data_IF_698772849516
#
_entry.id   IF_698772849516
#
_cell.length_a   1.000
_cell.length_b   1.000
_cell.length_c   1.000
_cell.angle_alpha   90.00
_cell.angle_beta   90.00
_cell.angle_gamma   90.00
#
_symmetry.space_group_name_H-M   'P 1'
#
loop_
_entity.id
_entity.type
_entity.pdbx_description
1 polymer ?
#
# COMPACT_ATOMS: atom_id res chain seq x y z
N UNK A 1 -8.56 -26.36 2.29
CA UNK A 1 -9.92 -25.62 1.42
C UNK A 1 -9.37 -24.30 0.51
N UNK A 2 -9.80 -24.14 -0.94
CA UNK A 2 -9.17 -23.30 -1.64
C UNK A 2 -10.19 -21.76 -1.12
N UNK A 3 -9.62 -20.81 -0.86
CA UNK A 3 -10.35 -19.40 -1.05
C UNK A 3 -10.52 -19.17 -2.43
N UNK A 4 -12.06 -18.62 -2.41
CA UNK A 4 -12.30 -18.33 -3.84
C UNK A 4 -12.59 -17.11 -3.30
N UNK A 5 -11.40 -16.03 -4.84
CA UNK A 5 -10.85 -14.63 -4.77
C UNK A 5 -11.93 -14.04 -6.01
N UNK A 6 -12.35 -12.93 -5.40
CA UNK A 6 -12.52 -11.85 -6.30
C UNK A 6 -11.93 -10.57 -6.61
N UNK A 7 -11.04 -10.71 -7.93
CA UNK A 7 -10.17 -9.77 -7.83
C UNK A 7 -10.39 -7.87 -8.72
N UNK A 8 -10.95 -7.34 -8.04
CA UNK A 8 -11.20 -5.88 -8.67
C UNK A 8 -10.46 -5.02 -8.67
N UNK A 9 -10.04 -4.29 -9.90
CA UNK A 9 -8.88 -3.40 -10.30
C UNK A 9 -7.45 -4.43 -10.97
N UNK A 10 -7.45 -3.69 -12.24
CA UNK A 10 -6.59 -4.64 -12.85
C UNK A 10 -4.86 -3.70 -13.35
N UNK A 11 -4.77 -2.73 -12.20
CA UNK A 11 -3.66 -1.92 -12.58
C UNK A 11 -2.76 -2.55 -12.16
N UNK A 12 -1.26 -1.87 -12.13
CA UNK A 12 0.15 -2.74 -12.02
C UNK A 12 0.06 -3.69 -10.86
N UNK A 13 -0.39 -2.47 -9.74
CA UNK A 13 -0.36 -3.87 -8.75
C UNK A 13 -1.58 -4.53 -8.86
N UNK A 14 -2.52 -4.54 -9.17
CA UNK A 14 -3.77 -5.57 -9.07
C UNK A 14 -3.40 -6.80 -9.91
N UNK A 15 -2.68 -6.41 -11.42
CA UNK A 15 -1.93 -7.66 -12.00
C UNK A 15 -0.76 -8.11 -10.94
N UNK A 16 0.05 -7.51 -10.48
CA UNK A 16 1.16 -8.56 -9.64
C UNK A 16 0.29 -9.21 -8.46
N UNK A 17 -0.91 -8.59 -7.86
CA UNK A 17 -1.79 -9.68 -6.81
C UNK A 17 -2.20 -10.69 -8.04
N UNK A 18 -2.74 -10.47 -8.78
CA UNK A 18 -3.38 -11.40 -9.50
C UNK A 18 -2.44 -12.65 -9.93
N UNK A 19 -1.34 -12.54 -10.46
CA UNK A 19 -0.02 -13.42 -10.50
C UNK A 19 0.40 -13.78 -9.77
N UNK A 20 0.57 -13.58 -8.40
CA UNK A 20 0.72 -14.06 -7.18
C UNK A 20 -0.73 -15.52 -7.29
N UNK A 21 -2.03 -14.85 -6.91
CA UNK A 21 -2.81 -15.82 -6.79
C UNK A 21 -3.31 -16.99 -7.51
N UNK A 22 -2.73 -16.45 -8.91
CA UNK A 22 -2.55 -17.85 -9.34
C UNK A 22 -1.64 -18.72 -9.20
N UNK A 23 -0.11 -18.75 -9.05
CA UNK A 23 0.74 -19.05 -8.93
C UNK A 23 0.81 -19.63 -7.40
N UNK A 24 0.19 -19.19 -6.62
CA UNK A 24 0.19 -20.11 -5.41
C UNK A 24 -1.32 -21.20 -4.80
N UNK A 25 -0.61 -22.06 -4.50
CA UNK A 25 -1.56 -23.27 -3.82
C UNK A 25 -2.80 -22.35 -2.85
N UNK A 26 -3.62 -23.28 -2.67
CA UNK A 26 -4.33 -22.51 -1.44
C UNK A 26 -5.78 -21.61 -2.30
N UNK A 27 -5.48 -20.67 -3.49
CA UNK A 27 -6.71 -19.77 -4.11
C UNK A 27 -7.00 -20.05 -5.09
N UNK A 28 -8.29 -19.47 -5.70
CA UNK A 28 -8.59 -19.49 -6.99
C UNK A 28 -9.02 -18.56 -7.27
N UNK A 29 -8.88 -17.75 -8.30
CA UNK A 29 -9.79 -16.70 -8.78
C UNK A 29 -10.75 -16.63 -9.36
N UNK A 30 -11.46 -16.46 -8.76
CA UNK A 30 -13.39 -17.30 -9.41
C UNK A 30 -13.91 -15.84 -10.32
N UNK A 31 -13.94 -14.73 -10.25
CA UNK A 31 -14.43 -13.74 -11.04
C UNK A 31 -13.24 -12.40 -11.28
N UNK A 32 -13.16 -11.72 -11.64
CA UNK A 32 -12.24 -10.53 -12.47
C UNK A 32 -13.15 -9.28 -12.35
N UNK A 33 -12.75 -7.75 -11.89
CA UNK A 33 -13.34 -6.70 -12.42
C UNK A 33 -12.59 -5.39 -12.44
N UNK A 34 -12.93 -5.11 -13.78
CA UNK A 34 -12.19 -3.84 -14.26
C UNK A 34 -13.18 -2.98 -14.99
N UNK A 35 -13.02 -1.31 -15.11
CA UNK A 35 -13.83 -0.61 -15.77
C UNK A 35 -12.99 -0.43 -17.10
N UNK A 36 -11.77 -0.70 -17.56
CA UNK A 36 -11.30 -0.25 -18.89
C UNK A 36 -11.54 -0.94 -19.30
N UNK A 37 -12.19 -0.79 -21.02
CA UNK A 37 -12.79 -1.10 -21.89
C UNK A 37 -11.77 -2.07 -22.94
N UNK A 38 -10.57 -1.79 -22.53
CA UNK A 38 -9.11 -2.44 -23.51
C UNK A 38 -9.03 -4.05 -22.08
N UNK A 39 -9.59 -4.01 -20.78
CA UNK A 39 -9.33 -5.24 -19.96
C UNK A 39 -10.48 -6.09 -20.14
N UNK A 40 -11.75 -5.19 -20.59
CA UNK A 40 -13.22 -5.92 -20.04
C UNK A 40 -13.45 -7.19 -21.06
N UNK A 41 -14.09 -8.30 -20.73
CA UNK A 41 -13.65 -9.36 -21.50
C UNK A 41 -12.79 -10.47 -21.94
N UNK A 42 -11.76 -9.76 -21.60
CA UNK A 42 -10.45 -10.40 -22.06
C UNK A 42 -10.62 -11.44 -20.75
N UNK A 43 -9.92 -12.37 -21.10
CA UNK A 43 -9.11 -13.81 -19.48
C UNK A 43 -7.94 -12.70 -18.71
N UNK A 44 -8.59 -12.88 -17.25
CA UNK A 44 -7.11 -12.04 -16.53
C UNK A 44 -6.06 -12.76 -16.72
N UNK A 45 -6.19 -14.16 -17.16
CA UNK A 45 -4.52 -14.65 -17.28
C UNK A 45 -3.71 -13.93 -18.30
N UNK A 46 -4.60 -13.03 -19.48
CA UNK A 46 -4.09 -12.39 -20.48
C UNK A 46 -3.65 -11.15 -20.26
N UNK A 47 -4.54 -10.49 -19.00
CA UNK A 47 -4.60 -8.92 -18.53
C UNK A 47 -3.49 -8.69 -17.85
N UNK A 48 -3.59 -10.26 -17.20
CA UNK A 48 -2.00 -9.66 -15.61
C UNK A 48 -0.75 -10.44 -16.34
N UNK A 49 -0.83 -10.66 -17.76
CA UNK A 49 0.83 -11.53 -18.49
C UNK A 49 1.08 -12.60 -17.12
N UNK A 50 0.16 -13.33 -16.93
CA UNK A 50 0.19 -14.60 -16.24
C UNK A 50 0.77 -15.93 -16.97
N UNK A 51 0.85 -15.78 -18.04
CA UNK A 51 1.35 -16.42 -19.25
C UNK A 51 0.44 -18.09 -19.30
N UNK A 52 -0.81 -18.28 -18.96
CA UNK A 52 -1.63 -18.79 -19.35
C UNK A 52 -3.17 -18.56 -19.09
N UNK A 53 -3.97 -18.99 -19.75
CA UNK A 53 -5.46 -18.84 -19.71
C UNK A 53 -6.25 -19.29 -18.19
N UNK A 54 -6.52 -18.31 -17.74
CA UNK A 54 -7.80 -18.22 -16.01
C UNK A 54 -8.96 -19.06 -16.05
N UNK A 55 -9.31 -19.06 -17.32
CA UNK A 55 -10.72 -19.49 -17.85
C UNK A 55 -11.52 -17.82 -17.32
N UNK A 56 -11.26 -16.91 -16.34
CA UNK A 56 -11.97 -15.83 -15.66
C UNK A 56 -11.61 -14.87 -16.45
N UNK A 57 -13.29 -14.73 -17.16
CA UNK A 57 -13.23 -12.95 -18.09
C UNK A 57 -13.57 -11.81 -17.40
N UNK A 58 -12.55 -10.91 -17.25
CA UNK A 58 -12.68 -9.40 -16.78
C UNK A 58 -14.33 -9.14 -17.01
N UNK A 59 -14.96 -8.88 -16.34
CA UNK A 59 -16.06 -8.04 -16.20
C UNK A 59 -16.60 -6.51 -15.81
N UNK A 60 -16.90 -5.85 -16.32
CA UNK A 60 -17.22 -4.49 -15.86
C UNK A 60 -18.25 -4.18 -14.26
N UNK A 61 -19.14 -4.95 -14.40
CA UNK A 61 -20.14 -5.03 -13.36
C UNK A 61 -19.71 -5.94 -12.31
N UNK A 62 -19.31 -4.86 -11.04
CA UNK A 62 -19.15 -5.60 -9.69
C UNK A 62 -20.20 -6.85 -9.12
N UNK A 63 -21.45 -6.34 -8.86
CA UNK A 63 -22.13 -6.66 -8.42
C UNK A 63 -22.96 -8.10 -8.84
N UNK A 64 -23.00 -7.66 -10.15
CA UNK A 64 -23.19 -8.98 -11.42
C UNK A 64 -21.89 -10.07 -11.10
N UNK A 65 -20.89 -9.89 -11.21
CA UNK A 65 -19.88 -10.85 -11.12
C UNK A 65 -19.69 -11.54 -9.44
N UNK A 66 -20.07 -10.40 -8.78
CA UNK A 66 -20.22 -11.17 -7.25
C UNK A 66 -21.45 -12.30 -7.16
N UNK A 67 -22.29 -11.91 -7.36
CA UNK A 67 -23.62 -12.71 -7.39
C UNK A 67 -23.29 -14.26 -8.01
N UNK A 68 -22.69 -14.09 -9.81
CA UNK A 68 -22.69 -15.23 -10.05
C UNK A 68 -21.56 -15.80 -9.41
N UNK A 69 -20.71 -15.37 -9.08
CA UNK A 69 -19.23 -16.17 -8.24
C UNK A 69 -19.11 -16.75 -7.39
N UNK A 70 -20.02 -16.06 -5.97
CA UNK A 70 -19.47 -15.72 -4.37
C UNK A 70 -18.58 -16.38 -4.04
N UNK A 71 -17.47 -15.31 -4.46
CA UNK A 71 -16.50 -15.43 -3.88
C UNK A 71 -16.04 -15.49 -2.28
N UNK A 72 -15.30 -15.89 -1.77
CA UNK A 72 -15.02 -16.01 -0.13
C UNK A 72 -14.22 -14.32 -0.09
N UNK A 73 -14.21 -13.62 -0.82
CA UNK A 73 -13.34 -12.68 -0.46
C UNK A 73 -12.95 -11.85 -1.78
N UNK A 74 -13.01 -10.33 -1.37
CA UNK A 74 -12.45 -9.89 -2.74
C UNK A 74 -10.89 -8.91 -2.61
N UNK A 75 -10.34 -8.84 -3.52
CA UNK A 75 -9.27 -8.33 -3.23
C UNK A 75 -9.36 -6.46 -4.27
N UNK A 76 -9.04 -5.79 -3.72
CA UNK A 76 -9.66 -4.26 -3.95
C UNK A 76 -8.14 -3.63 -4.63
N UNK A 77 -8.03 -3.56 -5.79
CA UNK A 77 -6.92 -2.74 -5.97
C UNK A 77 -6.66 -2.08 -7.12
N UNK A 78 -7.93 -0.81 -6.49
CA UNK A 78 -8.32 0.56 -7.78
C UNK A 78 -7.89 1.63 -7.46
N UNK A 79 -8.01 1.92 -6.58
CA UNK A 79 -7.31 3.91 -6.41
C UNK A 79 -6.60 3.51 -4.70
N UNK A 80 -5.92 4.77 -4.90
CA UNK A 80 -5.37 4.97 -3.56
C UNK A 80 -6.02 5.49 -2.58
N UNK A 81 -7.14 6.47 -3.65
CA UNK A 81 -8.21 7.35 -2.69
C UNK A 81 -9.68 6.78 -1.93
N UNK A 82 -9.24 6.68 -0.61
CA UNK A 82 -10.21 5.87 0.01
C UNK A 82 -11.95 6.67 -0.70
N UNK A 83 -12.15 8.18 -1.15
CA UNK A 83 -12.99 8.63 -1.39
C UNK A 83 -13.39 8.07 -2.63
N UNK A 84 -12.88 7.47 -3.43
CA UNK A 84 -12.90 6.52 -5.15
C UNK A 84 -12.80 5.41 -4.83
N UNK A 85 -12.82 5.07 -4.06
CA UNK A 85 -13.68 3.39 -3.81
C UNK A 85 -14.73 3.45 -2.85
N UNK A 86 -15.18 4.31 -2.15
CA UNK A 86 -16.06 4.05 -1.24
C UNK A 86 -17.20 3.36 -2.01
N UNK A 87 -18.01 3.70 -3.17
CA UNK A 87 -18.70 2.89 -3.77
C UNK A 87 -18.24 1.38 -4.40
N UNK A 88 -17.53 0.78 -4.25
CA UNK A 88 -16.98 -0.79 -4.22
C UNK A 88 -17.18 -0.88 -3.30
N UNK A 89 -16.50 -0.20 -2.10
CA UNK A 89 -16.77 -1.02 -0.65
C UNK A 89 -17.80 -1.12 -0.35
N UNK A 90 -18.41 -0.02 -0.91
CA UNK A 90 -20.39 -0.41 -0.16
C UNK A 90 -20.94 -1.29 -0.73
N UNK A 91 -21.03 -1.40 -1.76
CA UNK A 91 -21.40 -2.78 -2.75
C UNK A 91 -20.75 -3.59 -2.46
N UNK A 92 -19.60 -4.04 -2.21
CA UNK A 92 -18.77 -5.61 -1.56
C UNK A 92 -19.29 -6.00 -0.44
N UNK A 93 -20.03 -4.72 0.74
CA UNK A 93 -20.03 -4.99 1.90
C UNK A 93 -21.78 -5.43 2.32
N UNK A 94 -22.53 -4.80 1.07
CA UNK A 94 -24.05 -5.13 0.89
C UNK A 94 -24.14 -6.28 0.63
N UNK A 95 -23.23 -6.89 -0.54
CA UNK A 95 -23.40 -8.22 -0.74
C UNK A 95 -22.86 -9.27 0.21
N UNK A 96 -22.47 -8.99 1.47
CA UNK A 96 -21.35 -9.34 2.29
C UNK A 96 -19.81 -10.01 2.36
N UNK A 97 -19.11 -9.88 1.25
CA UNK A 97 -17.71 -10.23 0.89
C UNK A 97 -16.93 -9.22 1.92
N UNK A 98 -16.15 -9.92 2.53
CA UNK A 98 -15.16 -9.35 2.91
C UNK A 98 -14.53 -9.02 2.35
N UNK A 99 -12.79 -7.83 2.61
CA UNK A 99 -12.39 -7.16 1.70
C UNK A 99 -10.50 -7.08 2.17
N UNK A 100 -9.85 -7.50 1.37
CA UNK A 100 -8.19 -6.95 1.42
C UNK A 100 -8.12 -5.82 0.12
N UNK A 101 -7.91 -4.73 0.67
CA UNK A 101 -7.61 -3.99 -0.04
C UNK A 101 -6.19 -3.46 -0.20
N UNK A 102 -5.43 -2.17 -1.26
CA UNK A 102 -4.43 -2.20 -1.75
C UNK A 102 -4.44 -0.36 -1.68
N UNK A 103 -5.85 0.12 -0.98
CA UNK A 103 -6.16 1.30 -1.08
C UNK A 103 -5.39 2.20 0.20
N UNK A 104 -4.39 3.14 0.19
CA UNK A 104 -3.16 3.10 1.00
C UNK A 104 -3.83 4.28 2.17
N UNK A 105 -4.89 5.11 1.65
CA UNK A 105 -5.60 6.19 2.20
C UNK A 105 -6.69 5.41 3.30
N UNK A 106 -7.22 4.05 3.13
CA UNK A 106 -7.97 3.01 3.93
C UNK A 106 -6.86 2.04 5.04
N UNK A 107 -5.23 2.69 5.41
CA UNK A 107 -5.12 1.87 5.95
C UNK A 107 -4.53 2.46 7.71
N UNK A 108 -4.76 3.56 7.50
CA UNK A 108 -5.42 3.53 8.60
C UNK A 108 -6.15 5.02 9.35
N UNK A 109 -7.59 5.20 10.09
CA UNK A 109 -8.13 6.43 9.96
C UNK A 109 -7.10 7.71 10.16
N UNK A 110 -6.72 8.43 9.37
CA UNK A 110 -6.09 9.78 9.98
C UNK A 110 -7.39 11.13 9.82
N UNK A 111 -7.03 12.28 10.37
CA UNK A 111 -8.10 13.46 10.79
C UNK A 111 -9.27 13.35 9.24
N UNK A 112 -8.24 13.57 8.01
CA UNK A 112 -9.19 13.52 6.46
C UNK A 112 -9.95 12.69 6.34
N UNK A 113 -10.17 11.10 6.80
CA UNK A 113 -10.75 9.93 5.94
C UNK A 113 -11.38 9.25 7.10
N UNK A 114 -11.52 9.89 8.86
CA UNK A 114 -12.06 9.10 9.81
C UNK A 114 -13.81 9.41 9.68
N UNK A 115 -14.61 10.09 8.59
CA UNK A 115 -15.72 9.63 8.49
C UNK A 115 -16.34 8.24 7.64
N UNK A 116 -15.36 8.31 6.92
CA UNK A 116 -15.60 7.40 5.75
C UNK A 116 -14.99 6.22 6.33
N UNK A 117 -13.91 5.91 6.89
CA UNK A 117 -13.25 4.66 7.89
C UNK A 117 -14.69 4.45 8.88
N UNK A 118 -15.19 5.08 9.75
CA UNK A 118 -16.23 5.14 10.59
C UNK A 118 -17.58 4.44 9.76
N UNK A 119 -17.95 4.86 8.87
CA UNK A 119 -19.08 4.49 7.43
C UNK A 119 -18.40 2.77 7.49
N UNK A 120 -17.33 2.80 6.70
CA UNK A 120 -17.04 1.29 6.45
C UNK A 120 -16.56 0.69 7.77
N UNK A 121 -16.73 0.67 9.20
CA UNK A 121 -16.74 -0.42 9.95
C UNK A 121 -18.33 -0.03 10.59
N UNK A 122 -18.77 0.53 10.18
CA UNK A 122 -20.60 0.08 10.74
C UNK A 122 -21.25 -0.78 9.47
N UNK A 123 -20.84 -0.71 8.28
CA UNK A 123 -21.04 -1.47 7.13
C UNK A 123 -20.79 -2.74 7.49
N UNK A 124 -19.71 -2.76 7.63
CA UNK A 124 -18.62 -4.41 7.66
C UNK A 124 -19.11 -5.06 8.79
N UNK A 125 -19.33 -4.34 9.84
CA UNK A 125 -20.10 -5.20 11.31
C UNK A 125 -21.43 -5.53 10.48
N UNK A 126 -22.33 -4.70 10.24
CA UNK A 126 -23.67 -5.14 10.01
C UNK A 126 -23.72 -6.30 8.86
N UNK A 127 -22.56 -6.40 7.62
CA UNK A 127 -22.42 -6.97 7.02
C UNK A 127 -21.71 -8.53 7.54
N UNK A 128 -21.32 -8.54 8.75
CA UNK A 128 -20.54 -9.75 9.45
C UNK A 128 -19.08 -10.19 8.71
N UNK A 129 -18.64 -9.26 8.19
CA UNK A 129 -17.31 -9.05 7.50
C UNK A 129 -16.32 -8.17 7.35
N UNK A 130 -14.91 -8.90 7.77
CA UNK A 130 -13.72 -7.43 7.77
C UNK A 130 -13.52 -6.90 6.62
N UNK A 131 -12.78 -5.88 6.86
CA UNK A 131 -12.20 -5.18 5.83
C UNK A 131 -10.76 -5.04 6.39
N UNK A 132 -10.10 -4.87 5.59
CA UNK A 132 -8.21 -4.09 5.70
C UNK A 132 -7.61 -3.97 4.56
N UNK A 133 -7.04 -2.43 4.54
CA UNK A 133 -5.90 -2.02 3.65
C UNK A 133 -4.77 -2.73 4.13
N UNK A 134 -4.35 -2.98 3.01
CA UNK A 134 -2.69 -3.09 3.31
C UNK A 134 -1.89 -3.21 1.93
N UNK A 135 -0.17 -3.11 2.40
CA UNK A 135 1.08 -3.19 1.38
C UNK A 135 1.83 -2.84 1.92
N UNK A 136 3.00 -2.83 1.56
CA UNK A 136 4.59 -2.57 2.08
C UNK A 136 4.37 -1.15 2.48
N UNK A 137 3.84 -0.11 2.51
CA UNK A 137 3.73 1.27 2.74
C UNK A 137 2.50 2.26 2.38
N UNK A 138 1.73 2.33 3.36
CA UNK A 138 1.15 1.83 4.59
C UNK A 138 1.04 0.08 4.27
N UNK A 139 1.07 -0.64 5.44
CA UNK A 139 0.72 -2.01 6.25
C UNK A 139 1.81 -2.91 6.50
N UNK A 140 3.16 -2.32 6.30
CA UNK A 140 4.32 -2.95 6.52
C UNK A 140 5.78 -2.44 6.79
N UNK A 141 6.65 -2.00 6.07
CA UNK A 141 7.25 -1.38 6.23
C UNK A 141 7.99 -0.25 7.34
N UNK A 142 7.02 0.54 7.00
CA UNK A 142 7.21 1.57 7.38
C UNK A 142 5.75 1.95 8.70
N UNK A 143 5.28 1.05 9.12
CA UNK A 143 4.54 0.83 10.31
C UNK A 143 4.12 -0.53 11.26
N UNK A 144 3.55 -1.53 10.41
CA UNK A 144 3.65 -2.85 11.06
C UNK A 144 4.57 -3.42 11.60
N UNK A 145 6.21 -3.41 11.10
CA UNK A 145 7.19 -3.62 11.15
C UNK A 145 7.86 -3.00 12.03
N UNK A 146 8.11 -1.67 12.48
CA UNK A 146 8.62 -0.56 13.92
C UNK A 146 7.65 -1.19 14.79
N UNK A 147 6.38 -1.20 14.76
CA UNK A 147 5.19 -1.32 15.84
C UNK A 147 5.82 -2.65 16.07
N UNK A 148 5.59 -3.87 15.69
CA UNK A 148 6.30 -5.05 16.08
C UNK A 148 7.73 -5.34 17.03
N UNK A 149 8.37 -4.43 16.26
CA UNK A 149 10.07 -4.23 16.49
C UNK A 149 9.86 -3.97 18.09
N UNK A 150 8.81 -2.68 18.73
CA UNK A 150 8.65 -1.77 19.69
C UNK A 150 8.37 -3.11 21.33
N UNK A 151 7.94 -4.22 21.14
CA UNK A 151 7.19 -5.38 21.58
C UNK A 151 8.31 -5.44 22.69
N UNK A 152 9.58 -5.75 22.15
CA UNK A 152 10.75 -5.70 23.35
C UNK A 152 11.30 -4.32 23.54
N UNK A 153 10.73 -3.60 23.46
CA UNK A 153 11.24 -2.54 24.30
C UNK A 153 10.59 -1.85 25.63
N UNK A 154 11.22 -1.47 26.74
CA UNK A 154 10.96 -1.35 28.28
C UNK A 154 10.29 0.31 27.97
N UNK A 155 11.16 1.11 27.29
CA UNK A 155 10.98 2.32 27.28
C UNK A 155 11.12 2.32 25.59
N UNK A 156 10.62 3.78 24.95
CA UNK A 156 10.13 4.29 23.59
C UNK A 156 10.52 5.49 23.68
N UNK A 157 11.44 6.40 23.24
CA UNK A 157 11.86 7.72 22.78
C UNK A 157 11.20 8.30 21.29
N UNK A 158 11.65 7.80 20.56
CA UNK A 158 11.63 8.42 19.07
C UNK A 158 11.64 7.23 18.13
N UNK A 159 11.12 6.93 16.97
CA UNK A 159 10.97 6.00 16.39
C UNK A 159 11.33 6.44 14.88
N UNK A 160 12.39 6.12 13.97
CA UNK A 160 12.79 6.85 12.80
C UNK A 160 12.82 5.38 11.83
N UNK A 161 12.51 5.86 10.92
CA UNK A 161 12.13 4.90 9.94
C UNK A 161 11.87 5.40 8.31
N UNK A 162 13.55 4.74 7.63
CA UNK A 162 14.14 5.39 6.15
C UNK A 162 14.11 4.18 5.33
N UNK A 163 13.46 4.27 4.39
CA UNK A 163 13.23 3.94 3.52
C UNK A 163 14.06 4.75 2.17
N UNK A 164 14.79 4.12 1.11
CA UNK A 164 16.01 4.37 0.43
C UNK A 164 15.51 3.48 -0.66
N UNK A 165 14.87 4.05 -1.95
CA UNK A 165 14.78 2.97 -3.24
C UNK A 165 16.01 3.69 -4.56
N UNK A 166 16.72 2.88 -5.11
CA UNK A 166 17.43 3.32 -6.55
C UNK A 166 15.93 3.03 -7.34
N UNK A 167 15.36 4.27 -7.91
CA UNK A 167 14.31 3.87 -8.73
C UNK A 167 14.48 3.37 -10.11
N UNK A 168 15.77 3.35 -10.85
CA UNK A 168 16.30 3.00 -11.96
C UNK A 168 15.43 1.22 -12.37
N UNK A 169 14.89 0.70 -11.46
CA UNK A 169 14.88 -0.66 -11.56
C UNK A 169 13.10 -0.92 -11.51
N UNK A 170 12.78 0.46 -11.53
CA UNK A 170 11.08 0.74 -10.84
C UNK A 170 10.55 0.22 -12.65
N UNK A 171 9.19 -0.05 -12.86
CA UNK A 171 8.83 0.48 -13.87
C UNK A 171 8.38 2.33 -14.29
N UNK A 172 8.10 1.74 -15.42
CA UNK A 172 7.90 3.72 -15.47
C UNK A 172 7.08 4.61 -14.96
N UNK A 173 5.50 4.04 -15.10
CA UNK A 173 4.53 4.84 -13.90
C UNK A 173 5.03 5.03 -12.56
N UNK A 174 6.29 4.35 -11.93
CA UNK A 174 6.41 4.43 -10.54
C UNK A 174 8.15 5.58 -10.78
N UNK A 175 8.49 5.66 -11.75
CA UNK A 175 9.50 6.56 -12.17
C UNK A 175 8.93 8.08 -12.18
N UNK A 176 7.62 8.22 -13.09
CA UNK A 176 6.94 9.68 -12.75
C UNK A 176 5.81 10.28 -12.24
N UNK A 177 5.76 8.69 -11.39
CA UNK A 177 4.84 9.05 -9.93
C UNK A 177 5.71 9.83 -9.12
N UNK A 178 7.19 9.61 -9.35
CA UNK A 178 8.52 10.20 -8.22
C UNK A 178 8.62 11.44 -9.30
N UNK A 179 8.19 12.31 -9.75
CA UNK A 179 8.90 13.14 -10.92
C UNK A 179 9.93 13.32 -11.46
N UNK A 180 11.05 12.07 -12.19
CA UNK A 180 11.57 12.08 -12.46
C UNK A 180 11.49 12.39 -13.83
N UNK A 181 12.43 13.41 -14.69
CA UNK A 181 12.76 13.84 -15.58
C UNK A 181 12.01 15.11 -15.80
N UNK A 182 11.05 16.03 -14.81
CA UNK A 182 10.40 17.23 -14.47
C UNK A 182 11.65 18.18 -14.09
N UNK A 183 11.44 19.44 -14.73
CA UNK A 183 11.86 20.64 -14.17
C UNK A 183 11.36 20.79 -12.63
N UNK A 184 12.33 21.30 -12.17
CA UNK A 184 11.76 21.91 -10.38
C UNK A 184 10.79 22.88 -10.37
N UNK A 185 10.67 23.55 -11.63
CA UNK A 185 9.12 24.03 -11.60
C UNK A 185 7.50 23.66 -11.79
N UNK A 186 7.86 22.35 -12.98
CA UNK A 186 7.06 21.10 -12.88
C UNK A 186 6.70 20.55 -11.73
N UNK A 187 8.20 19.99 -11.28
CA UNK A 187 7.77 19.21 -10.08
C UNK A 187 6.83 20.13 -8.56
N UNK A 188 7.15 21.07 -8.69
CA UNK A 188 6.28 21.94 -7.60
C UNK A 188 5.38 21.88 -7.73
N UNK A 189 4.61 21.91 -8.77
CA UNK A 189 3.47 22.50 -9.28
C UNK A 189 2.86 21.10 -9.14
N UNK A 190 3.60 19.73 -9.03
CA UNK A 190 2.59 18.47 -9.19
C UNK A 190 2.63 18.20 -7.66
N UNK A 191 3.75 18.95 -6.87
CA UNK A 191 4.06 18.31 -5.93
C UNK A 191 2.56 19.16 -5.12
N UNK A 192 2.52 20.60 -5.61
CA UNK A 192 0.97 21.30 -4.92
C UNK A 192 -0.44 20.92 -5.08
N UNK A 193 -0.64 20.38 -6.25
CA UNK A 193 -1.74 18.87 -6.93
C UNK A 193 -1.85 18.11 -6.09
N UNK A 194 -0.59 17.10 -5.34
CA UNK A 194 -1.04 16.03 -4.77
C UNK A 194 -0.71 15.02 -5.48
N UNK A 195 0.07 15.38 -6.82
CA UNK A 195 0.38 14.18 -8.28
C UNK A 195 1.51 13.63 -7.84
N UNK A 196 2.42 14.29 -7.41
CA UNK A 196 3.89 13.56 -7.43
C UNK A 196 4.39 13.83 -5.27
N UNK A 197 3.65 12.30 -5.12
CA UNK A 197 3.96 12.14 -3.80
C UNK A 197 3.80 10.78 -3.37
N UNK A 198 4.30 10.35 -1.99
CA UNK A 198 3.81 8.72 -1.69
C UNK A 198 2.40 9.21 -0.42
N UNK A 199 1.59 8.43 -0.62
CA UNK A 199 0.42 8.34 -0.12
C UNK A 199 0.61 7.62 1.43
N UNK A 200 -0.28 7.97 2.50
CA UNK A 200 -0.05 7.26 3.41
C UNK A 200 1.04 7.38 4.89
N UNK A 201 1.71 8.20 4.33
CA UNK A 201 2.51 8.68 5.86
C UNK A 201 1.71 9.03 6.94
N UNK A 202 0.71 10.19 6.48
CA UNK A 202 -0.40 10.22 7.68
C UNK A 202 -0.53 8.79 8.47
N UNK A 203 -1.14 8.57 7.62
CA UNK A 203 -1.77 6.77 7.84
C UNK A 203 -1.25 5.85 9.21
N UNK A 204 0.43 5.58 8.52
CA UNK A 204 1.53 4.88 8.90
C UNK A 204 2.10 5.69 9.91
N UNK A 205 2.25 7.54 10.22
CA UNK A 205 2.69 7.81 11.89
C UNK A 205 1.44 7.46 12.34
N UNK A 206 0.51 7.88 12.55
CA UNK A 206 -0.65 7.77 13.27
C UNK A 206 -1.17 6.53 13.86
N UNK A 207 -1.10 5.45 13.20
CA UNK A 207 -0.75 3.80 13.39
C UNK A 207 -0.01 3.80 14.34
N UNK A 208 1.46 3.99 14.29
CA UNK A 208 2.91 3.89 15.03
C UNK A 208 2.35 4.65 16.41
N UNK A 209 1.80 5.88 16.29
CA UNK A 209 1.65 6.64 17.21
C UNK A 209 0.53 6.13 18.48
N UNK A 210 -0.58 5.49 18.00
CA UNK A 210 -1.57 4.90 18.59
C UNK A 210 -1.14 3.58 19.11
N UNK A 211 -0.33 2.92 18.50
CA UNK A 211 -0.05 1.50 18.59
C UNK A 211 1.13 1.68 20.19
N UNK A 212 1.93 2.79 20.41
CA UNK A 212 2.77 2.86 21.48
C UNK A 212 1.88 4.02 22.59
N UNK A 213 1.13 4.70 22.05
CA UNK A 213 0.01 5.54 23.19
C UNK A 213 0.40 6.64 23.04
N UNK A 214 0.98 7.24 21.99
CA UNK A 214 1.34 8.64 21.74
C UNK A 214 0.15 9.43 21.37
N UNK A 215 -0.48 10.67 21.81
CA UNK A 215 -0.97 11.60 21.51
C UNK A 215 -0.10 12.43 20.42
N UNK A 216 -0.40 12.66 19.23
CA UNK A 216 0.03 13.19 18.42
C UNK A 216 -0.26 14.99 18.74
N UNK A 217 0.35 15.82 18.56
CA UNK A 217 0.02 17.42 18.90
C UNK A 217 -0.31 17.77 17.18
N UNK A 218 0.84 17.14 16.09
CA UNK A 218 0.86 17.40 14.77
C UNK A 218 1.62 16.74 13.80
N UNK A 219 1.09 16.53 12.56
CA UNK A 219 2.10 15.70 12.06
C UNK A 219 2.06 16.56 10.44
N UNK A 220 3.30 16.87 10.40
CA UNK A 220 3.93 17.59 9.28
C UNK A 220 4.15 15.95 7.53
N UNK A 221 4.13 16.30 6.52
CA UNK A 221 4.19 15.54 5.38
C UNK A 221 5.15 16.70 4.52
N UNK A 222 6.34 16.43 4.34
CA UNK A 222 7.09 17.44 3.12
C UNK A 222 7.44 16.48 1.64
N UNK A 223 7.56 17.21 1.04
CA UNK A 223 8.18 16.70 -0.23
C UNK A 223 8.76 17.45 -1.01
N UNK A 224 10.38 17.07 -1.09
CA UNK A 224 11.62 17.83 -2.10
C UNK A 224 11.51 16.87 -3.22
N UNK A 225 12.28 17.60 -4.18
CA UNK A 225 13.11 16.95 -5.31
C UNK A 225 14.34 16.20 -4.93
N UNK A 226 14.85 15.49 -5.64
CA UNK A 226 16.24 14.46 -5.99
C UNK A 226 16.85 15.35 -7.29
N UNK A 227 17.58 16.04 -7.38
CA UNK A 227 18.23 17.02 -8.49
C UNK A 227 19.07 16.14 -8.35
N UNK A 228 18.88 15.73 -10.14
CA UNK A 228 20.64 14.84 -10.72
C UNK A 228 21.44 15.97 -10.96
N UNK A 229 22.13 15.62 -10.31
CA UNK A 229 24.02 16.31 -10.53
C UNK A 229 24.84 15.96 -11.54
N UNK A 230 24.51 14.74 -12.22
CA UNK A 230 25.22 14.16 -13.42
C UNK A 230 24.09 13.62 -14.17
N UNK A 231 24.04 13.04 -15.26
CA UNK A 231 23.44 12.37 -16.26
C UNK A 231 22.94 11.16 -15.45
N UNK A 232 21.73 10.72 -15.17
CA UNK A 232 21.39 9.07 -14.53
C UNK A 232 20.18 8.63 -15.46
N UNK A 233 20.45 7.21 -16.07
CA UNK A 233 19.38 6.78 -16.50
C UNK A 233 19.18 5.20 -16.21
N UNK A 234 17.73 5.52 -16.76
CA UNK A 234 16.97 3.83 -16.38
C UNK A 234 17.20 3.30 -17.80
N UNK A 235 16.63 2.08 -18.11
CA UNK A 235 16.01 1.30 -19.26
C UNK A 235 15.21 2.21 -19.88
N UNK A 236 14.43 3.30 -19.08
CA UNK A 236 13.06 3.48 -19.43
C UNK A 236 13.17 5.13 -19.57
N UNK A 237 13.66 6.02 -19.05
CA UNK A 237 14.28 7.06 -18.63
C UNK A 237 15.88 7.47 -18.55
N UNK A 238 16.00 8.63 -19.25
CA UNK A 238 17.25 9.33 -19.13
C UNK A 238 16.97 11.36 -18.25
N UNK A 239 17.52 11.20 -17.65
CA UNK A 239 17.29 12.27 -16.60
C UNK A 239 18.84 13.17 -16.71
N UNK A 240 18.59 14.48 -17.28
CA UNK A 240 19.91 15.20 -17.44
C UNK A 240 20.40 16.15 -16.24
N UNK A 241 21.74 16.22 -15.88
CA UNK A 241 21.84 17.40 -14.84
C UNK A 241 20.67 18.56 -14.58
N UNK A 242 20.47 18.98 -13.30
CA UNK A 242 19.79 20.30 -13.11
C UNK A 242 18.30 19.77 -13.14
N UNK A 243 17.16 18.50 -13.79
CA UNK A 243 16.26 17.93 -13.46
C UNK A 243 16.32 16.82 -12.59
N UNK A 244 14.91 17.07 -11.78
CA UNK A 244 14.65 16.19 -10.93
C UNK A 244 14.48 14.41 -11.27
N UNK A 245 15.46 13.72 -10.52
CA UNK A 245 15.72 12.33 -10.65
C UNK A 245 14.83 11.59 -10.18
N UNK A 246 13.97 11.69 -8.40
CA UNK A 246 12.85 11.63 -8.16
C UNK A 246 12.67 12.20 -6.45
N UNK A 247 12.21 11.56 -5.54
CA UNK A 247 11.52 12.25 -4.18
C UNK A 247 12.46 12.22 -3.00
N UNK A 248 12.25 13.10 -2.19
CA UNK A 248 12.79 12.81 -0.75
C UNK A 248 11.70 13.36 -0.20
N UNK A 249 10.75 12.76 0.56
CA UNK A 249 9.90 13.26 1.59
C UNK A 249 9.53 12.20 2.57
N UNK A 250 9.02 13.27 3.64
CA UNK A 250 9.45 13.61 5.36
C UNK A 250 8.08 13.27 5.67
N UNK A 251 7.86 12.66 6.55
CA UNK A 251 6.62 12.47 7.65
C UNK A 251 7.05 12.82 9.19
N UNK A 252 6.66 13.46 10.06
CA UNK A 252 6.88 13.70 11.41
C UNK A 252 5.91 14.00 12.18
N UNK A 253 5.83 12.78 13.33
CA UNK A 253 4.70 12.77 14.23
C UNK A 253 5.59 13.63 15.31
N UNK A 254 4.34 14.46 16.25
CA UNK A 254 4.58 15.26 16.91
C UNK A 254 3.49 15.16 18.41
N UNK A 255 4.85 15.38 19.27
CA UNK A 255 3.97 15.36 21.15
C UNK A 255 4.55 16.24 21.72
N UNK A 256 3.71 17.09 21.67
CA UNK A 256 4.20 19.09 22.10
C UNK A 256 5.06 19.01 20.82
N UNK A 257 6.32 19.82 21.54
CA UNK A 257 7.16 19.88 20.43
C UNK A 257 8.27 19.42 19.85
N UNK A 258 8.29 18.06 20.44
CA UNK A 258 8.75 17.06 20.11
C UNK A 258 8.98 15.68 19.15
N UNK A 259 10.16 15.56 18.07
CA UNK A 259 9.84 14.64 17.28
C UNK A 259 9.80 13.74 17.80
N UNK A 260 8.94 12.61 17.62
CA UNK A 260 8.71 11.12 18.09
C UNK A 260 8.53 10.19 17.08
N UNK A 261 7.82 10.44 16.11
CA UNK A 261 8.00 9.64 14.81
C UNK A 261 8.62 10.43 13.86
N UNK A 262 9.38 9.55 12.90
CA UNK A 262 9.95 10.19 11.82
C UNK A 262 10.15 9.24 10.51
N UNK A 263 9.17 9.19 9.35
CA UNK A 263 9.46 8.57 8.21
C UNK A 263 10.35 8.95 7.09
N UNK A 264 10.72 8.70 6.31
CA UNK A 264 11.69 8.97 5.59
C UNK A 264 11.86 8.06 4.20
N UNK A 265 11.38 8.45 3.29
CA UNK A 265 11.34 7.65 1.88
C UNK A 265 12.15 9.09 0.88
N UNK A 266 13.23 8.17 0.29
CA UNK A 266 13.80 8.85 -0.38
C UNK A 266 13.87 7.68 -1.79
N UNK A 267 13.68 8.09 -3.37
CA UNK A 267 13.23 7.41 -4.36
C UNK A 267 13.38 8.09 -5.71
N UNK A 268 14.48 8.13 -6.11
CA UNK A 268 15.50 8.43 -7.19
C UNK A 268 16.07 7.56 -7.76
N UNK A 269 16.12 7.57 -8.94
CA UNK A 269 17.26 7.11 -10.05
C UNK A 269 18.72 7.69 -9.43
N UNK A 270 19.59 6.43 -9.70
CA UNK A 270 20.87 6.19 -9.24
C UNK A 270 21.92 6.55 -7.60
N UNK A 271 20.36 6.21 -6.67
CA UNK A 271 20.81 5.58 -5.48
C UNK A 271 21.93 4.78 -5.56
N UNK A 272 22.75 4.96 -4.76
CA UNK A 272 23.60 4.05 -3.94
C UNK A 272 23.93 2.96 -3.66
N UNK A 273 22.56 3.01 -2.89
CA UNK A 273 22.12 1.72 -2.23
C UNK A 273 20.74 2.03 -1.73
N UNK A 274 20.07 0.60 -2.49
CA UNK A 274 18.93 0.38 -1.45
C UNK A 274 18.69 -0.52 0.00
N UNK A 275 17.60 0.12 1.00
CA UNK A 275 17.86 -0.12 2.06
C UNK A 275 16.63 0.40 2.65
N UNK A 276 15.85 -0.44 3.96
CA UNK A 276 14.71 -0.54 4.52
C UNK A 276 15.41 -0.07 5.88
N UNK A 277 15.32 0.55 6.88
CA UNK A 277 15.51 0.85 7.98
C UNK A 277 14.83 0.78 9.16
N UNK A 278 14.56 0.57 10.57
CA UNK A 278 14.25 0.68 11.27
C UNK A 278 15.22 1.03 13.13
N UNK A 279 15.09 2.52 13.27
CA UNK A 279 15.79 3.06 14.43
C UNK A 279 14.43 3.47 15.38
N UNK A 280 14.67 2.70 16.70
CA UNK A 280 13.88 2.75 17.63
C UNK A 280 15.31 3.07 18.85
N UNK A 281 14.79 4.47 19.47
CA UNK A 281 15.73 5.20 20.25
C UNK A 281 14.56 4.85 21.54
N UNK A 282 15.11 4.25 22.56
CA UNK A 282 14.85 4.11 23.90
C UNK A 282 15.81 2.69 24.62
N UNK A 283 14.82 1.67 25.52
CA UNK A 283 15.28 0.88 26.29
C UNK A 283 14.56 -0.43 25.49
N UNK A 284 16.01 -1.47 25.71
CA UNK A 284 16.94 -1.38 24.44
C UNK A 284 17.23 -0.38 23.12
N UNK A 285 18.02 0.07 22.89
CA UNK A 285 17.79 0.65 21.34
C UNK A 285 18.34 -0.06 20.60
N UNK A 286 17.23 -0.06 19.30
CA UNK A 286 17.44 -1.15 18.55
C UNK A 286 17.51 -0.28 16.91
N UNK A 287 18.46 -1.02 15.81
CA UNK A 287 18.68 -0.89 14.95
C UNK A 287 18.28 -2.24 14.26
N UNK A 288 17.46 -2.09 12.45
CA UNK A 288 17.60 -3.02 11.66
C UNK A 288 17.37 -2.39 10.35
N UNK A 289 18.32 -3.11 9.81
CA UNK A 289 18.34 -2.82 8.62
C UNK A 289 18.23 -3.46 7.19
N UNK A 290 17.08 -3.80 6.20
CA UNK A 290 17.01 -4.47 5.21
C UNK A 290 17.95 -4.33 4.06
N UNK A 291 18.87 -4.52 3.99
CA UNK A 291 20.03 -4.68 2.50
C UNK A 291 19.10 -4.62 1.38
N UNK A 292 19.06 -4.03 0.29
CA UNK A 292 18.84 -4.46 -0.92
C UNK A 292 17.35 -3.62 -0.78
N UNK A 293 17.16 -3.05 0.49
CA UNK A 293 15.64 -3.14 0.70
C UNK A 293 14.31 -3.51 0.16
N UNK A 294 13.08 -3.45 0.35
CA UNK A 294 11.95 -4.53 0.34
C UNK A 294 11.41 -4.19 -0.76
N UNK A 295 11.55 -4.50 -2.08
CA UNK A 295 10.95 -4.21 -3.40
C UNK A 295 8.93 -3.83 -3.30
N UNK A 296 8.68 -2.67 -3.46
CA UNK A 296 7.54 -2.31 -3.30
C UNK A 296 6.63 -2.67 -3.87
N UNK A 297 6.62 -3.07 -5.19
CA UNK A 297 5.57 -4.16 -6.03
C UNK A 297 5.05 -5.34 -5.28
N UNK A 298 5.93 -6.36 -5.31
CA UNK A 298 6.19 -7.39 -4.87
C UNK A 298 5.93 -7.35 -3.57
N UNK A 299 6.27 -6.99 -2.46
CA UNK A 299 5.92 -6.72 -1.25
C UNK A 299 4.50 -6.49 -1.08
N UNK A 300 4.08 -5.39 -1.59
CA UNK A 300 2.51 -4.76 -1.74
C UNK A 300 1.72 -6.05 -2.42
N UNK A 301 2.08 -6.28 -3.22
CA UNK A 301 1.10 -7.70 -3.71
C UNK A 301 1.19 -9.11 -2.91
N UNK A 302 2.40 -9.24 -2.29
CA UNK A 302 2.47 -10.00 -1.08
C UNK A 302 1.50 -10.02 -0.21
N UNK A 303 2.10 -8.99 0.54
CA UNK A 303 1.28 -8.65 1.54
C UNK A 303 -0.15 -8.76 1.90
N UNK A 304 -1.03 -8.26 0.51
CA UNK A 304 -2.26 -8.29 0.26
C UNK A 304 -2.69 -9.63 0.13
N UNK A 305 -1.93 -10.52 -0.18
CA UNK A 305 -2.09 -12.01 -0.63
C UNK A 305 -1.95 -13.12 0.64
N UNK A 306 -0.72 -12.81 1.32
CA UNK A 306 -0.79 -13.13 2.93
C UNK A 306 -2.08 -12.71 3.81
N UNK A 307 -2.53 -11.57 4.00
CA UNK A 307 -3.42 -11.25 4.36
C UNK A 307 -5.06 -11.67 4.24
N UNK A 308 -5.07 -12.34 2.71
CA UNK A 308 -6.45 -12.70 2.70
C UNK A 308 -6.85 -13.88 3.76
N UNK A 309 -5.56 -15.14 4.17
CA UNK A 309 -6.54 -15.52 5.10
C UNK A 309 -6.89 -15.22 6.27
N UNK A 310 -6.27 -14.25 7.09
CA UNK A 310 -6.33 -13.45 7.93
C UNK A 310 -7.70 -12.61 7.93
N UNK A 311 -8.37 -11.73 6.92
CA UNK A 311 -9.36 -11.22 7.23
C UNK A 311 -10.66 -12.19 6.78
N UNK A 312 -10.37 -13.45 5.92
CA UNK A 312 -11.85 -14.11 6.15
C UNK A 312 -11.92 -14.24 7.91
N UNK A 313 -11.12 -14.71 8.67
CA UNK A 313 -11.18 -15.25 10.49
C UNK A 313 -11.18 -14.14 10.86
N UNK A 314 -11.03 -12.65 10.59
CA UNK A 314 -11.29 -11.75 11.51
C UNK A 314 -12.53 -11.59 12.11
N UNK A 315 -12.58 -10.74 13.23
CA UNK A 315 -13.76 -9.91 13.69
C UNK A 315 -14.12 -9.30 12.97
N UNK A 316 -15.75 -9.09 12.65
CA UNK A 316 -16.05 -8.21 11.68
C UNK A 316 -15.82 -6.83 12.10
N UNK A 317 -15.86 -5.94 10.61
CA UNK A 317 -15.88 -4.67 10.92
C UNK A 317 -14.53 -3.99 10.31
N UNK A 318 -14.11 -2.69 9.85
CA UNK A 318 -13.01 -2.33 9.51
C UNK A 318 -11.58 -2.67 10.58
N UNK A 319 -10.61 -3.22 9.64
CA UNK A 319 -9.20 -3.95 10.65
C UNK A 319 -8.08 -2.85 9.94
N UNK A 320 -7.17 -2.40 10.79
CA UNK A 320 -6.15 -2.38 10.36
C UNK A 320 -5.18 -3.54 10.57
N UNK A 321 -3.49 -2.70 10.29
CA UNK A 321 -2.46 -3.99 10.99
C UNK A 321 -2.06 -3.98 11.85
N UNK A 322 -2.63 -2.90 12.91
CA UNK A 322 -2.19 -2.98 14.42
C UNK A 322 -3.08 -4.47 14.52
N UNK A 323 -4.38 -3.80 14.36
CA UNK A 323 -5.62 -4.75 15.56
C UNK A 323 -5.11 -6.49 14.23
N UNK A 324 -4.47 -7.00 14.04
CA UNK A 324 -4.36 -8.08 13.10
C UNK A 324 -2.98 -8.66 13.08
N UNK A 325 -3.10 -10.04 13.62
CA UNK A 325 -1.61 -11.04 13.59
C UNK A 325 -0.73 -10.34 12.62
N UNK A 326 0.53 -10.27 12.01
CA UNK A 326 1.09 -10.17 11.23
C UNK A 326 1.01 -11.12 10.03
N UNK A 327 0.96 -11.08 8.87
CA UNK A 327 0.80 -12.19 8.10
C UNK A 327 2.24 -12.74 7.70
N UNK A 328 2.26 -14.11 7.51
CA UNK A 328 3.51 -14.73 7.15
C UNK A 328 2.91 -14.84 5.69
N UNK A 329 3.85 -15.53 4.94
CA UNK A 329 3.87 -16.34 3.40
C UNK A 329 2.89 -17.49 3.28
N UNK A 330 1.92 -17.21 2.83
CA UNK A 330 0.31 -17.96 2.79
C UNK A 330 1.33 -18.94 1.32
N UNK A 331 1.35 -20.47 1.43
CA UNK A 331 1.61 -21.45 0.27
C UNK A 331 0.50 -22.44 0.31
N UNK A 332 -0.68 -22.16 0.95
CA UNK A 332 -1.55 -22.99 0.68
C UNK A 332 -1.99 -24.36 1.66
#
# INVERSE_FOLDING_TARGET
MTIRVLHVGLGPIGAAVARQLATRKGFRIVGAVDIDPNKVSRDIGAVAEIGRSLRVKVAADLRKTVKATKPDIAVLCTSSSLKSVMPQLEELLKLRVPVVSTTEELAYPSAANRRLVKRIDELARKAKVAVLSTGVNPGFAMDALPIAMTAVCEQIERIDVRRVQDARHRRLPFQQKIGSGLTIEQFEKQVASGTVRHVGFTESIQMIADAVGWKLTRITDQVRPWIAEEEVMSELLAVDPGYVSGISQEGVGYVGDEPRIRLQLDAYLGAPESFDSVLIDGSPRIYSKVQGGIHGDIATASMTVNSIPRVINAAPGYRTMRDMPLPSFFGG
#
